data_IF_858822281118
#
_entry.id   IF_858822281118
#
_cell.length_a   1.000
_cell.length_b   1.000
_cell.length_c   1.000
_cell.angle_alpha   90.00
_cell.angle_beta   90.00
_cell.angle_gamma   90.00
#
_symmetry.space_group_name_H-M   'P 1'
#
loop_
_entity.id
_entity.type
_entity.pdbx_description
1 polymer ?
#
# COMPACT_ATOMS: atom_id res chain seq x y z
N UNK A 1 20.04 -40.23 -26.75
CA UNK A 1 19.22 -39.40 -25.76
C UNK A 1 19.88 -39.10 -24.20
N UNK A 2 20.99 -38.16 -24.80
CA UNK A 2 21.80 -37.53 -24.15
C UNK A 2 21.58 -36.78 -22.64
N UNK A 3 21.38 -36.95 -21.73
CA UNK A 3 20.59 -35.72 -20.44
C UNK A 3 22.10 -35.69 -19.77
N UNK A 4 22.20 -34.07 -20.23
CA UNK A 4 23.43 -33.05 -19.54
C UNK A 4 23.30 -33.32 -18.11
N UNK A 5 23.97 -33.65 -17.18
CA UNK A 5 23.80 -33.33 -15.41
C UNK A 5 23.72 -31.90 -15.15
N UNK A 6 22.72 -32.12 -14.65
CA UNK A 6 22.33 -30.18 -13.76
C UNK A 6 23.17 -29.81 -12.97
N UNK A 7 24.15 -28.93 -13.49
CA UNK A 7 25.48 -28.22 -12.82
C UNK A 7 25.22 -27.35 -12.16
N UNK A 8 25.47 -27.05 -10.43
CA UNK A 8 25.58 -25.48 -9.89
C UNK A 8 25.99 -25.04 -10.53
N UNK A 9 25.28 -23.99 -10.74
CA UNK A 9 25.59 -22.59 -11.76
C UNK A 9 26.76 -21.53 -11.11
N UNK A 10 27.24 -21.64 -9.99
CA UNK A 10 27.94 -21.21 -9.21
C UNK A 10 29.23 -21.70 -8.97
N UNK A 11 29.82 -22.99 -9.31
CA UNK A 11 31.27 -24.02 -8.88
C UNK A 11 31.07 -24.56 -9.58
N UNK A 12 32.54 -25.40 -10.50
CA UNK A 12 33.00 -26.46 -11.01
C UNK A 12 33.36 -27.37 -9.80
N UNK A 13 32.18 -28.19 -9.72
CA UNK A 13 32.29 -29.10 -8.54
C UNK A 13 31.61 -30.64 -9.55
N UNK A 14 32.43 -31.74 -9.93
CA UNK A 14 32.15 -32.82 -10.27
C UNK A 14 31.90 -33.82 -9.46
N UNK A 15 30.93 -34.85 -9.34
CA UNK A 15 29.48 -35.16 -9.66
C UNK A 15 29.25 -36.62 -9.06
N UNK A 16 29.71 -37.16 -8.17
CA UNK A 16 29.12 -38.09 -7.12
C UNK A 16 27.81 -38.14 -6.32
N UNK A 17 26.49 -37.80 -7.17
CA UNK A 17 25.19 -37.90 -6.78
C UNK A 17 24.69 -36.61 -7.26
N UNK A 18 23.11 -36.16 -7.48
CA UNK A 18 22.52 -35.43 -8.26
C UNK A 18 22.02 -34.30 -7.54
N UNK A 19 22.77 -34.14 -6.11
CA UNK A 19 22.49 -33.21 -4.86
C UNK A 19 23.10 -31.78 -4.80
N UNK A 20 22.34 -31.27 -4.96
CA UNK A 20 22.53 -29.49 -5.03
C UNK A 20 23.18 -28.94 -3.92
N UNK A 21 24.77 -28.67 -4.01
CA UNK A 21 25.20 -27.80 -2.54
C UNK A 21 24.40 -27.67 -1.57
N UNK A 22 24.10 -28.02 -0.52
CA UNK A 22 23.60 -28.24 0.81
C UNK A 22 24.08 -27.28 1.54
N UNK A 23 23.73 -25.72 1.57
CA UNK A 23 24.65 -25.22 2.31
C UNK A 23 24.73 -25.39 4.17
N UNK A 24 23.65 -26.35 4.73
CA UNK A 24 23.68 -26.94 5.80
C UNK A 24 25.01 -27.67 5.92
N UNK A 25 25.44 -28.52 5.22
CA UNK A 25 26.64 -29.40 5.14
C UNK A 25 27.90 -28.58 5.61
N UNK A 26 28.70 -29.98 6.39
CA UNK A 26 29.93 -29.11 6.52
C UNK A 26 31.16 -28.91 5.83
N UNK A 27 30.49 -29.75 4.85
CA UNK A 27 31.27 -29.72 3.83
C UNK A 27 30.85 -28.54 2.64
N UNK A 28 30.05 -28.22 2.32
CA UNK A 28 29.48 -27.08 1.87
C UNK A 28 30.32 -26.13 1.67
N UNK A 29 30.36 -25.53 0.52
CA UNK A 29 31.26 -24.40 0.03
C UNK A 29 31.24 -23.42 0.48
N UNK A 30 32.18 -22.46 0.42
CA UNK A 30 31.78 -20.96 1.24
C UNK A 30 31.23 -19.87 0.91
N UNK A 31 30.98 -20.22 -0.63
CA UNK A 31 29.82 -19.50 -1.45
C UNK A 31 28.60 -19.55 -1.14
N UNK A 32 28.10 -21.06 -1.32
CA UNK A 32 26.62 -21.46 -0.74
C UNK A 32 26.55 -21.32 1.07
N UNK A 33 27.34 -21.49 1.78
CA UNK A 33 27.20 -20.78 3.10
C UNK A 33 26.92 -19.93 3.37
N UNK A 34 27.81 -18.80 2.75
CA UNK A 34 27.38 -17.49 2.91
C UNK A 34 25.78 -16.74 2.62
N UNK A 35 25.71 -17.24 1.10
CA UNK A 35 24.59 -17.31 0.42
C UNK A 35 23.37 -17.39 1.41
N UNK A 36 23.35 -18.76 2.12
CA UNK A 36 22.47 -19.01 3.07
C UNK A 36 22.43 -18.03 3.87
N UNK A 37 23.38 -17.52 4.59
CA UNK A 37 23.61 -16.90 6.05
C UNK A 37 22.96 -15.21 5.45
N UNK A 38 23.32 -14.76 4.26
CA UNK A 38 22.92 -13.40 4.07
C UNK A 38 21.58 -13.71 3.61
N UNK A 39 20.71 -15.28 3.48
CA UNK A 39 19.45 -14.95 3.01
C UNK A 39 18.49 -15.31 4.17
N UNK A 40 19.34 -15.91 5.00
CA UNK A 40 18.60 -15.19 7.07
C UNK A 40 18.55 -14.48 7.32
N UNK A 41 19.48 -13.48 7.00
CA UNK A 41 19.67 -12.48 7.74
C UNK A 41 18.13 -11.31 6.98
N UNK A 42 18.40 -11.50 5.20
CA UNK A 42 17.66 -10.62 4.95
C UNK A 42 15.66 -11.19 5.19
N UNK A 43 16.04 -12.46 5.37
CA UNK A 43 14.43 -12.94 6.08
C UNK A 43 14.32 -12.35 7.33
N UNK A 44 15.14 -12.15 8.04
CA UNK A 44 14.65 -11.55 9.44
C UNK A 44 14.93 -10.13 9.57
N UNK A 45 15.17 -9.40 8.29
CA UNK A 45 14.76 -7.97 8.31
C UNK A 45 13.97 -7.65 7.70
N UNK A 46 13.54 -8.32 6.75
CA UNK A 46 12.36 -8.11 5.79
C UNK A 46 10.74 -8.41 7.14
N UNK A 47 10.89 -9.72 8.34
CA UNK A 47 9.78 -9.98 9.04
C UNK A 47 9.93 -8.93 9.99
N UNK A 48 11.04 -8.19 10.51
CA UNK A 48 10.66 -6.82 11.42
C UNK A 48 10.47 -6.08 10.41
N UNK A 49 10.86 -5.36 9.42
CA UNK A 49 9.89 -4.25 8.47
C UNK A 49 8.79 -4.29 8.83
N UNK A 50 8.24 -5.86 8.29
CA UNK A 50 6.67 -5.96 8.63
C UNK A 50 5.87 -5.76 9.97
N UNK A 51 6.47 -6.16 10.60
CA UNK A 51 6.27 -6.03 12.07
C UNK A 51 6.28 -4.38 12.33
N UNK A 52 7.50 -3.34 11.96
CA UNK A 52 7.36 -2.26 12.20
C UNK A 52 6.37 -1.52 11.40
N UNK A 53 6.42 -1.54 10.10
CA UNK A 53 4.82 -1.27 9.06
C UNK A 53 3.59 -1.34 10.24
N UNK A 54 3.48 -2.64 10.59
CA UNK A 54 2.40 -2.85 11.22
C UNK A 54 2.76 -1.96 12.12
N UNK A 55 2.90 -2.07 13.59
CA UNK A 55 3.34 -1.01 14.60
C UNK A 55 2.98 0.93 13.91
N UNK A 56 3.55 0.91 12.73
CA UNK A 56 3.44 2.19 12.83
C UNK A 56 2.19 2.14 11.68
N UNK A 57 1.07 1.54 10.71
CA UNK A 57 -0.10 2.25 10.80
C UNK A 57 -1.24 1.85 12.11
N UNK A 58 -0.89 1.00 13.32
CA UNK A 58 -0.96 1.25 14.22
C UNK A 58 -1.26 2.90 15.07
N UNK A 59 -0.11 3.07 15.06
CA UNK A 59 0.06 4.59 15.63
C UNK A 59 -0.80 5.68 14.90
N UNK A 60 -0.13 5.13 13.23
CA UNK A 60 -1.28 6.22 13.14
C UNK A 60 -2.69 6.24 12.54
N UNK A 61 -3.41 5.02 13.19
CA UNK A 61 -4.76 5.08 13.57
C UNK A 61 -5.25 5.99 14.46
N UNK A 62 -4.34 5.76 15.56
CA UNK A 62 -4.08 6.11 17.13
C UNK A 62 -4.09 7.80 16.84
N UNK A 63 -3.29 7.92 16.16
CA UNK A 63 -2.83 9.30 15.50
C UNK A 63 -3.98 10.38 15.68
N UNK A 64 -4.74 9.47 14.13
CA UNK A 64 -5.73 9.81 13.74
C UNK A 64 -6.97 9.89 14.59
N UNK A 65 -7.19 9.08 15.78
CA UNK A 65 -7.95 9.46 16.50
C UNK A 65 -8.33 10.36 17.28
N UNK A 66 -6.73 10.97 18.31
CA UNK A 66 -6.77 11.55 18.45
C UNK A 66 -6.82 13.41 18.36
N UNK A 67 -6.38 13.18 17.42
CA UNK A 67 -5.98 14.46 16.16
C UNK A 67 -7.02 15.11 14.82
N UNK A 68 -8.05 13.87 14.78
CA UNK A 68 -8.97 14.44 14.24
C UNK A 68 -10.39 15.19 14.61
N UNK A 69 -10.33 16.15 15.05
CA UNK A 69 -11.16 17.10 15.31
C UNK A 69 -12.63 16.93 14.52
N UNK A 70 -12.53 16.54 13.13
CA UNK A 70 -13.91 16.80 12.50
C UNK A 70 -14.66 15.87 12.96
N UNK A 71 -14.04 14.14 12.66
CA UNK A 71 -14.62 13.30 12.93
C UNK A 71 -15.34 13.02 14.44
N UNK A 72 -14.89 13.60 14.99
CA UNK A 72 -14.92 12.44 16.52
C UNK A 72 -15.59 14.07 17.21
N UNK A 73 -15.74 15.30 17.42
CA UNK A 73 -16.30 16.43 17.43
C UNK A 73 -17.58 16.77 17.10
N UNK A 74 -17.60 16.39 15.97
CA UNK A 74 -19.18 16.92 14.73
C UNK A 74 -20.22 15.39 14.92
N UNK A 75 -21.70 15.99 15.46
CA UNK A 75 -22.23 14.96 14.73
C UNK A 75 -21.93 14.85 13.01
N UNK A 76 -22.35 13.47 12.27
CA UNK A 76 -22.48 12.82 11.68
C UNK A 76 -22.48 13.81 10.25
N UNK A 77 -23.91 14.58 10.92
CA UNK A 77 -24.66 15.09 9.85
C UNK A 77 -24.01 17.04 9.45
N UNK A 78 -23.43 17.35 10.87
CA UNK A 78 -22.40 18.67 10.29
C UNK A 78 -21.15 17.84 9.75
N UNK A 79 -20.47 17.00 10.09
CA UNK A 79 -19.04 16.45 9.42
C UNK A 79 -19.83 16.47 7.72
N UNK A 80 -20.28 15.73 7.45
CA UNK A 80 -20.96 15.30 6.09
C UNK A 80 -21.63 16.63 5.75
N UNK A 81 -22.09 17.53 6.14
CA UNK A 81 -22.33 19.27 5.39
C UNK A 81 -21.12 19.76 5.22
N UNK A 82 -20.57 19.74 6.22
CA UNK A 82 -18.61 20.74 5.96
C UNK A 82 -18.21 19.72 4.50
N UNK A 83 -18.17 18.33 4.58
CA UNK A 83 -17.73 18.00 3.34
C UNK A 83 -18.73 18.36 2.03
N UNK A 84 -19.86 18.27 2.11
CA UNK A 84 -20.60 18.50 0.92
C UNK A 84 -20.01 20.65 0.65
N UNK A 85 -20.08 21.10 1.34
CA UNK A 85 -19.33 22.44 1.32
C UNK A 85 -17.75 22.56 0.72
N UNK A 86 -17.27 21.72 0.73
CA UNK A 86 -16.20 21.35 0.58
C UNK A 86 -15.64 20.78 -1.04
N UNK A 87 -16.75 20.47 -1.58
CA UNK A 87 -16.57 19.70 -2.80
C UNK A 87 -17.75 20.28 -3.66
N UNK A 88 -16.86 21.40 -4.69
CA UNK A 88 -17.82 22.29 -5.47
C UNK A 88 -19.39 21.43 -6.36
N UNK A 89 -20.23 22.22 -5.76
CA UNK A 89 -21.43 21.70 -5.92
C UNK A 89 -21.66 21.48 -7.16
N UNK A 90 -21.26 22.08 -7.93
CA UNK A 90 -21.28 21.69 -9.39
C UNK A 90 -20.44 22.12 -10.51
N UNK A 91 -19.85 20.89 -10.99
CA UNK A 91 -18.80 20.93 -12.09
C UNK A 91 -19.13 22.14 -13.19
N UNK A 92 -20.52 22.26 -13.50
CA UNK A 92 -20.86 23.47 -14.42
C UNK A 92 -20.81 24.67 -14.05
N UNK A 93 -20.69 24.87 -12.40
CA UNK A 93 -21.15 26.44 -12.07
C UNK A 93 -19.51 26.84 -11.88
N UNK A 94 -18.39 26.55 -12.37
CA UNK A 94 -16.85 26.51 -12.80
C UNK A 94 -17.42 26.95 -14.02
N UNK A 95 -17.39 27.99 -14.15
CA UNK A 95 -17.76 28.79 -15.47
C UNK A 95 -16.92 28.69 -16.70
N UNK A 96 -17.23 28.48 -18.01
CA UNK A 96 -16.80 28.27 -19.26
C UNK A 96 -15.44 28.13 -19.52
N UNK A 97 -14.10 29.36 -18.26
CA UNK A 97 -12.88 29.34 -18.16
C UNK A 97 -12.12 28.19 -17.46
N UNK A 98 -12.62 27.26 -16.50
CA UNK A 98 -11.92 27.23 -15.61
C UNK A 98 -12.30 25.35 -15.68
N UNK A 99 -11.91 25.14 -16.14
CA UNK A 99 -11.11 23.36 -16.63
C UNK A 99 -11.13 22.80 -15.34
N UNK A 100 -12.03 22.15 -14.99
CA UNK A 100 -12.52 21.20 -13.42
C UNK A 100 -10.76 20.33 -13.26
N UNK A 101 -10.33 20.69 -12.24
CA UNK A 101 -8.77 19.86 -11.96
C UNK A 101 -8.97 18.73 -11.20
N UNK A 102 -8.28 17.61 -11.87
CA UNK A 102 -8.60 16.17 -11.53
C UNK A 102 -8.72 16.22 -9.85
N UNK A 103 -8.38 17.42 -9.29
CA UNK A 103 -8.67 17.31 -7.50
C UNK A 103 -10.18 17.72 -7.68
N UNK A 104 -10.66 18.53 -8.23
CA UNK A 104 -12.23 18.70 -8.22
C UNK A 104 -13.32 17.32 -8.76
N UNK A 105 -12.52 16.68 -9.61
CA UNK A 105 -13.28 15.74 -9.96
C UNK A 105 -13.34 14.12 -8.90
N UNK A 106 -12.02 14.52 -7.64
CA UNK A 106 -11.72 13.20 -7.20
C UNK A 106 -11.97 13.79 -5.54
N UNK A 107 -12.96 14.77 -5.97
CA UNK A 107 -12.79 15.38 -4.05
C UNK A 107 -13.91 14.78 -3.21
N UNK A 108 -14.75 13.99 -3.63
CA UNK A 108 -15.12 12.80 -2.53
C UNK A 108 -14.36 11.60 -2.04
N UNK A 109 -13.27 11.63 -3.07
CA UNK A 109 -12.23 10.22 -2.86
C UNK A 109 -11.57 10.67 -2.05
N UNK A 110 -10.69 12.02 -2.49
CA UNK A 110 -9.66 12.58 -1.38
C UNK A 110 -10.34 12.96 0.02
N UNK A 111 -11.75 13.45 0.42
CA UNK A 111 -11.75 13.53 1.58
C UNK A 111 -11.94 12.06 2.27
N UNK A 112 -12.48 11.25 1.56
CA UNK A 112 -12.32 9.42 2.40
C UNK A 112 -10.89 8.67 2.15
N UNK A 113 -9.67 9.91 1.81
CA UNK A 113 -8.18 9.09 1.68
C UNK A 113 -8.06 9.37 3.09
N UNK A 114 -8.50 10.45 3.84
CA UNK A 114 -7.57 11.24 5.18
C UNK A 114 -7.37 10.19 6.01
N UNK A 115 -8.63 9.54 6.56
CA UNK A 115 -8.88 8.50 7.62
C UNK A 115 -9.80 7.97 7.52
N UNK A 116 -9.71 6.63 8.15
CA UNK A 116 -11.15 5.42 8.25
C UNK A 116 -12.13 6.28 8.82
N UNK A 117 -12.25 7.08 9.54
CA UNK A 117 -13.05 7.62 10.08
C UNK A 117 -13.92 8.86 9.35
N UNK A 118 -13.00 9.80 8.24
CA UNK A 118 -13.34 10.64 7.31
C UNK A 118 -14.52 9.57 6.41
N UNK A 119 -13.85 9.02 6.15
CA UNK A 119 -14.61 7.39 5.04
C UNK A 119 -15.45 6.75 4.87
N UNK A 120 -15.81 6.53 6.79
CA UNK A 120 -16.78 6.05 7.03
C UNK A 120 -18.25 7.51 6.86
N UNK A 121 -17.89 8.64 7.22
CA UNK A 121 -18.86 9.71 7.21
C UNK A 121 -19.01 10.02 5.70
N UNK A 122 -17.99 10.07 4.72
CA UNK A 122 -17.95 10.04 3.13
C UNK A 122 -18.96 9.18 2.66
N UNK A 123 -18.81 7.62 3.03
CA UNK A 123 -19.85 7.06 2.79
C UNK A 123 -21.22 7.01 3.37
N UNK A 124 -21.51 7.90 3.93
CA UNK A 124 -22.64 7.72 4.94
C UNK A 124 -23.26 9.39 4.58
N UNK A 125 -22.75 10.16 3.84
CA UNK A 125 -23.07 11.17 3.10
C UNK A 125 -23.55 10.83 1.74
N UNK A 126 -24.44 9.96 1.24
CA UNK A 126 -24.90 10.39 0.13
C UNK A 126 -24.76 11.51 -0.68
N UNK A 127 -25.28 12.47 -0.70
CA UNK A 127 -24.89 13.75 -1.53
C UNK A 127 -23.31 14.33 -1.92
N UNK A 128 -22.47 13.49 -1.47
CA UNK A 128 -21.17 13.58 -1.69
C UNK A 128 -21.24 12.57 -3.21
N UNK A 129 -21.78 11.61 -3.15
CA UNK A 129 -21.95 10.45 -3.95
C UNK A 129 -22.68 10.82 -5.40
N UNK A 130 -23.65 11.82 -5.74
CA UNK A 130 -24.49 12.53 -6.53
C UNK A 130 -23.75 12.50 -7.79
N UNK A 131 -22.58 13.41 -7.65
CA UNK A 131 -21.57 13.40 -9.46
C UNK A 131 -20.53 12.27 -8.45
N UNK A 132 -20.41 11.64 -9.11
CA UNK A 132 -18.85 10.89 -10.05
C UNK A 132 -18.66 10.81 -11.30
N UNK A 133 -18.10 11.72 -11.77
CA UNK A 133 -17.05 12.33 -13.31
C UNK A 133 -16.19 11.26 -13.21
N UNK A 134 -16.62 10.72 -14.18
CA UNK A 134 -15.93 9.63 -14.82
C UNK A 134 -14.71 10.27 -16.34
N UNK A 135 -13.59 10.02 -15.71
CA UNK A 135 -12.55 10.88 -16.27
C UNK A 135 -12.15 9.94 -17.55
N UNK A 136 -13.00 9.55 -18.80
CA UNK A 136 -12.41 8.82 -19.70
C UNK A 136 -11.14 9.72 -20.50
N UNK A 137 -9.90 9.42 -20.30
CA UNK A 137 -9.00 9.64 -21.36
C UNK A 137 -9.10 9.40 -22.08
N UNK A 138 -8.15 10.52 -23.13
CA UNK A 138 -7.80 9.67 -24.73
C UNK A 138 -7.29 8.27 -24.86
#
# INVERSE_FOLDING_TARGET
>A
MSSDPKRCRYCDYPPEGDTLCNPTDPNACEPCKRLFEIEAEVKEIRMTLVDKERERQKLKSQVNEQHDKLGHRLPPEIAGKIFELCIPGNLFDLGYYSRPSRSTFCSPLIISAVSTRWRDLSYSTPRLWNILPLYSGP
#
